data_IF_458198170371
#
_entry.id   IF_458198170371
#
_cell.length_a   1.000
_cell.length_b   1.000
_cell.length_c   1.000
_cell.angle_alpha   90.00
_cell.angle_beta   90.00
_cell.angle_gamma   90.00
#
_symmetry.space_group_name_H-M   'P 1'
#
loop_
_entity.id
_entity.type
_entity.pdbx_description
1 polymer ?
#
# COMPACT_ATOMS: atom_id res chain seq x y z
N UNK A 1 -63.91 1.25 -22.84
CA UNK A 1 -62.29 1.45 -23.46
C UNK A 1 -61.51 0.94 -21.74
N UNK A 2 -61.20 0.20 -21.64
CA UNK A 2 -60.55 -0.97 -20.50
C UNK A 2 -58.84 -1.07 -21.09
N UNK A 3 -57.78 -0.71 -20.18
CA UNK A 3 -56.45 -0.38 -19.99
C UNK A 3 -56.04 -1.98 -19.94
N UNK A 4 -56.65 -3.14 -20.73
CA UNK A 4 -56.22 -4.73 -20.82
C UNK A 4 -55.29 -5.12 -21.54
N UNK A 5 -55.60 -4.45 -22.96
CA UNK A 5 -55.55 -5.53 -24.10
C UNK A 5 -54.00 -4.50 -24.80
N UNK A 6 -52.96 -4.59 -23.41
CA UNK A 6 -51.50 -4.08 -24.45
C UNK A 6 -50.64 -4.88 -23.49
N UNK A 7 -50.11 -6.39 -23.77
CA UNK A 7 -48.87 -7.03 -23.88
C UNK A 7 -49.08 -8.18 -24.37
N UNK A 8 -49.10 -8.95 -25.63
CA UNK A 8 -48.55 -10.17 -25.68
C UNK A 8 -46.97 -9.77 -26.54
N UNK A 9 -45.96 -10.47 -25.43
CA UNK A 9 -44.60 -10.86 -26.45
C UNK A 9 -43.43 -11.40 -25.59
N UNK A 10 -43.34 -12.64 -25.83
CA UNK A 10 -43.06 -13.43 -24.89
C UNK A 10 -41.86 -13.60 -24.79
N UNK A 11 -41.30 -12.64 -24.70
CA UNK A 11 -39.50 -12.55 -24.68
C UNK A 11 -38.70 -11.49 -22.95
N UNK A 12 -39.47 -10.95 -22.87
CA UNK A 12 -38.83 -9.73 -22.05
C UNK A 12 -39.41 -9.61 -20.65
N UNK A 13 -40.21 -10.68 -20.15
CA UNK A 13 -40.79 -11.09 -18.65
C UNK A 13 -39.96 -11.95 -18.01
N UNK A 14 -38.55 -12.60 -18.89
CA UNK A 14 -37.48 -13.46 -18.00
C UNK A 14 -36.71 -12.39 -16.93
N UNK A 15 -36.32 -11.34 -18.08
CA UNK A 15 -35.25 -10.44 -17.10
C UNK A 15 -36.10 -9.44 -16.72
N UNK A 16 -37.36 -8.95 -16.76
CA UNK A 16 -37.93 -8.23 -15.78
C UNK A 16 -38.16 -8.60 -14.84
N UNK A 17 -38.13 -10.33 -14.38
CA UNK A 17 -38.72 -10.78 -12.96
C UNK A 17 -37.24 -10.77 -12.48
N UNK A 18 -36.47 -11.24 -13.46
CA UNK A 18 -35.54 -11.73 -12.80
C UNK A 18 -34.64 -10.72 -11.94
N UNK A 19 -34.96 -9.04 -12.73
CA UNK A 19 -34.06 -7.68 -12.51
C UNK A 19 -34.97 -7.21 -10.77
N UNK A 20 -36.34 -7.51 -10.95
CA UNK A 20 -37.13 -7.46 -10.03
C UNK A 20 -36.62 -8.21 -8.50
N UNK A 21 -36.40 -9.64 -8.57
CA UNK A 21 -35.93 -10.53 -8.00
C UNK A 21 -34.28 -10.07 -7.64
N UNK A 22 -33.38 -9.66 -8.20
CA UNK A 22 -32.26 -9.26 -8.05
C UNK A 22 -32.49 -7.93 -7.30
N UNK A 23 -33.32 -6.88 -7.46
CA UNK A 23 -33.52 -5.58 -6.70
C UNK A 23 -34.13 -5.85 -4.98
N UNK A 24 -35.19 -6.75 -5.09
CA UNK A 24 -35.76 -7.31 -3.79
C UNK A 24 -34.62 -8.33 -3.21
N UNK A 25 -33.64 -9.10 -3.24
CA UNK A 25 -32.44 -9.63 -2.57
C UNK A 25 -31.81 -8.66 -2.19
N UNK A 26 -31.38 -7.62 -2.99
CA UNK A 26 -30.99 -6.63 -2.64
C UNK A 26 -31.30 -5.38 -1.52
N UNK A 27 -32.51 -5.56 -1.45
CA UNK A 27 -33.82 -4.78 -0.37
C UNK A 27 -33.42 -5.44 0.55
N UNK A 28 -33.48 -7.41 0.56
CA UNK A 28 -33.45 -7.94 1.58
C UNK A 28 -32.04 -8.15 2.27
N UNK A 29 -30.99 -7.68 1.68
CA UNK A 29 -29.55 -7.65 1.93
C UNK A 29 -29.27 -6.39 2.85
N UNK A 30 -30.09 -5.25 2.71
CA UNK A 30 -29.90 -3.74 3.19
C UNK A 30 -30.84 -4.78 4.74
N UNK A 31 -31.93 -4.75 4.61
CA UNK A 31 -32.89 -4.89 5.42
C UNK A 31 -32.39 -5.80 6.53
N UNK A 32 -31.66 -7.22 6.28
CA UNK A 32 -30.71 -7.70 7.30
C UNK A 32 -29.69 -7.30 7.81
N UNK A 33 -29.12 -5.55 8.04
CA UNK A 33 -27.91 -5.33 8.56
C UNK A 33 -26.86 -6.00 8.01
N UNK A 34 -26.80 -6.39 6.87
CA UNK A 34 -25.26 -6.78 6.18
C UNK A 34 -24.64 -5.47 6.35
N UNK A 35 -25.14 -4.09 5.69
CA UNK A 35 -25.09 -2.61 5.30
C UNK A 35 -25.01 -2.10 6.62
N UNK A 36 -25.07 -2.54 8.02
CA UNK A 36 -24.71 -2.12 8.84
C UNK A 36 -23.56 -0.77 8.88
N UNK A 37 -23.74 0.33 8.59
CA UNK A 37 -23.11 1.92 8.63
C UNK A 37 -22.07 1.39 10.17
N UNK A 38 -21.01 1.25 10.67
CA UNK A 38 -20.47 1.14 11.77
C UNK A 38 -20.56 2.84 12.41
N UNK A 39 -20.92 2.60 13.36
CA UNK A 39 -21.64 3.61 14.57
C UNK A 39 -20.40 4.06 14.76
N UNK A 40 -19.95 5.64 14.19
CA UNK A 40 -19.25 6.18 14.16
C UNK A 40 -18.59 6.65 15.89
N UNK A 41 -17.26 6.29 16.34
CA UNK A 41 -16.80 6.73 17.05
C UNK A 41 -16.10 8.22 17.07
N UNK A 42 -17.15 9.21 17.56
CA UNK A 42 -17.22 10.38 17.70
C UNK A 42 -16.11 10.77 18.67
N UNK A 43 -15.07 11.08 18.48
CA UNK A 43 -14.05 11.06 19.83
C UNK A 43 -14.06 12.64 20.03
N UNK A 44 -14.49 13.12 21.37
CA UNK A 44 -15.06 14.32 21.71
C UNK A 44 -13.23 14.43 22.65
N UNK A 45 -12.45 15.45 21.70
CA UNK A 45 -11.74 15.95 22.03
C UNK A 45 -11.82 16.93 23.37
N UNK A 46 -11.69 16.52 24.26
CA UNK A 46 -11.73 17.42 25.51
C UNK A 46 -10.16 18.18 25.99
N UNK A 47 -9.87 19.20 26.30
CA UNK A 47 -8.54 20.37 26.39
C UNK A 47 -7.48 19.73 26.84
N UNK A 48 -6.30 20.02 26.90
CA UNK A 48 -4.92 19.47 27.58
C UNK A 48 -5.11 20.34 28.42
N UNK A 49 -4.68 20.07 30.01
CA UNK A 49 -4.60 21.04 31.11
C UNK A 49 -2.83 21.31 31.08
N UNK A 50 -2.60 22.39 31.41
CA UNK A 50 -1.64 23.39 31.38
C UNK A 50 -0.64 22.66 32.37
N UNK A 51 0.88 22.45 31.90
CA UNK A 51 1.86 22.49 32.85
C UNK A 51 2.64 23.47 32.64
N UNK A 52 2.93 24.18 32.87
CA UNK A 52 3.81 25.40 32.92
C UNK A 52 5.51 24.51 33.42
N UNK A 53 6.32 24.92 32.40
CA UNK A 53 8.00 25.28 32.61
C UNK A 53 7.97 25.84 33.47
N UNK A 54 8.92 25.89 34.32
CA UNK A 54 9.90 26.46 35.26
C UNK A 54 10.72 27.43 34.85
N UNK A 55 11.11 28.51 34.46
CA UNK A 55 12.62 29.09 33.64
C UNK A 55 13.71 29.21 34.88
N UNK A 56 15.09 29.16 34.11
CA UNK A 56 15.78 29.52 35.34
C UNK A 56 15.76 30.48 35.72
N UNK A 57 16.53 30.84 37.35
CA UNK A 57 17.05 31.82 37.85
C UNK A 57 18.45 32.25 37.41
N UNK A 58 18.58 33.55 37.33
CA UNK A 58 19.79 34.08 36.98
C UNK A 58 19.95 35.12 38.80
N UNK A 59 21.01 34.72 39.23
CA UNK A 59 21.41 35.32 40.06
C UNK A 59 23.50 35.11 40.75
N UNK A 60 23.72 36.32 40.29
CA UNK A 60 25.11 36.96 40.37
C UNK A 60 26.21 36.25 41.19
N UNK A 61 27.58 36.19 40.85
CA UNK A 61 28.25 36.56 41.73
C UNK A 61 29.47 36.16 42.75
N UNK A 62 30.70 35.65 42.13
CA UNK A 62 31.98 36.09 41.99
C UNK A 62 32.54 35.11 43.26
N UNK A 63 33.59 34.93 42.42
CA UNK A 63 35.76 34.68 42.75
C UNK A 63 36.15 34.04 43.72
N UNK A 64 37.00 32.83 43.29
CA UNK A 64 38.31 32.93 43.42
C UNK A 64 38.75 31.55 44.39
N UNK A 65 40.15 31.38 43.92
CA UNK A 65 41.27 30.41 45.17
C UNK A 65 40.67 28.71 44.33
N UNK A 66 41.67 28.01 43.75
CA UNK A 66 43.46 28.10 43.26
C UNK A 66 43.86 26.81 44.93
N UNK A 67 44.31 26.35 43.82
CA UNK A 67 45.25 24.72 44.94
C UNK A 67 44.42 23.41 43.98
N UNK A 68 44.99 22.59 43.44
CA UNK A 68 46.32 21.98 43.76
C UNK A 68 46.21 20.37 44.49
N UNK A 69 46.07 19.50 43.75
CA UNK A 69 46.36 18.00 44.57
C UNK A 69 46.36 17.14 43.57
N UNK A 70 47.28 16.26 43.01
CA UNK A 70 47.04 14.93 42.35
C UNK A 70 46.61 13.88 43.43
N UNK A 71 45.98 13.18 42.08
CA UNK A 71 46.29 11.55 42.57
C UNK A 71 45.86 10.15 42.05
N UNK A 72 46.83 10.23 41.15
CA UNK A 72 46.34 8.87 40.22
C UNK A 72 46.10 7.60 40.90
N UNK A 73 45.32 6.70 40.12
CA UNK A 73 45.28 5.23 40.26
C UNK A 73 44.46 4.65 39.33
N UNK A 74 45.00 3.60 38.96
CA UNK A 74 45.29 2.37 38.02
C UNK A 74 44.36 1.10 38.61
N UNK A 75 43.48 1.05 38.02
CA UNK A 75 42.24 -0.70 38.17
C UNK A 75 41.84 -0.94 36.97
N UNK A 76 42.33 -1.62 36.38
CA UNK A 76 41.74 -2.81 35.57
C UNK A 76 40.24 -3.05 35.26
N UNK A 77 39.74 -3.10 34.16
CA UNK A 77 39.42 -4.66 33.23
C UNK A 77 38.35 -3.85 32.22
N UNK A 78 37.94 -4.26 31.30
CA UNK A 78 37.28 -3.85 30.26
C UNK A 78 36.05 -4.39 30.15
N UNK A 79 34.75 -3.88 29.93
CA UNK A 79 33.98 -4.43 29.35
C UNK A 79 33.93 -4.42 27.85
N UNK A 80 33.92 -5.65 26.78
CA UNK A 80 33.65 -6.41 25.64
C UNK A 80 33.02 -5.83 24.93
N UNK A 81 33.91 -5.68 23.61
CA UNK A 81 33.24 -6.10 22.25
C UNK A 81 32.12 -6.18 22.60
N UNK A 82 31.23 -5.09 21.41
CA UNK A 82 30.25 -5.63 21.04
C UNK A 82 30.81 -5.22 19.51
N UNK A 83 31.22 -6.45 19.20
CA UNK A 83 31.57 -7.06 17.40
C UNK A 83 29.65 -6.69 17.14
N UNK A 84 29.55 -5.25 16.51
CA UNK A 84 28.40 -5.76 15.24
C UNK A 84 28.32 -6.41 14.35
N UNK A 85 28.26 -7.62 14.63
CA UNK A 85 27.78 -8.71 13.93
C UNK A 85 27.21 -7.98 12.52
N UNK A 86 27.80 -7.49 11.78
CA UNK A 86 26.94 -7.31 10.08
C UNK A 86 27.01 -8.96 9.85
N UNK A 87 25.63 -8.96 10.29
CA UNK A 87 24.91 -10.22 9.33
C UNK A 87 24.61 -10.20 8.44
N UNK A 88 25.36 -10.05 7.18
CA UNK A 88 24.44 -10.41 5.63
C UNK A 88 23.98 -11.29 5.78
N UNK A 89 22.83 -11.24 6.06
CA UNK A 89 21.77 -12.03 5.90
C UNK A 89 21.15 -11.81 4.74
N UNK A 90 21.32 -12.73 3.93
CA UNK A 90 20.94 -12.79 2.65
C UNK A 90 19.24 -11.94 2.61
N UNK A 91 19.82 -10.98 2.11
CA UNK A 91 18.53 -9.74 2.23
C UNK A 91 17.51 -10.18 1.41
N UNK A 92 16.17 -11.14 1.99
CA UNK A 92 15.15 -10.84 1.49
C UNK A 92 14.31 -9.78 1.49
N UNK A 93 13.33 -9.50 0.62
CA UNK A 93 12.27 -8.30 0.40
C UNK A 93 11.46 -9.16 2.04
N UNK A 94 11.16 -7.89 2.51
CA UNK A 94 10.33 -7.78 3.90
C UNK A 94 9.33 -7.31 3.65
N UNK A 95 9.39 -6.43 3.09
CA UNK A 95 7.85 -5.57 2.73
C UNK A 95 8.13 -5.14 1.66
N UNK A 96 6.67 -4.65 0.57
CA UNK A 96 6.52 -4.30 -0.43
C UNK A 96 5.08 -3.52 -0.87
N UNK A 97 5.37 -2.30 -0.46
CA UNK A 97 4.45 -1.53 -1.14
C UNK A 97 3.77 -1.43 -2.59
N UNK A 98 2.87 -1.55 -2.89
CA UNK A 98 2.11 -1.03 -4.31
C UNK A 98 1.10 -0.06 -4.23
N UNK A 99 1.05 0.79 -4.84
CA UNK A 99 -0.12 1.86 -5.01
C UNK A 99 -1.35 1.12 -6.42
N UNK A 100 -2.28 0.97 -5.80
CA UNK A 100 -3.51 0.61 -6.68
C UNK A 100 -4.01 1.16 -7.92
N UNK A 101 -3.83 2.53 -7.60
CA UNK A 101 -4.03 3.83 -8.90
C UNK A 101 -2.43 3.44 -10.38
N UNK A 102 -3.09 3.28 -11.23
CA UNK A 102 -2.45 3.06 -12.63
C UNK A 102 -1.41 1.91 -12.18
N UNK A 103 -1.89 0.52 -11.37
CA UNK A 103 -0.78 -0.19 -11.39
C UNK A 103 -1.73 -1.90 -11.43
N UNK A 104 -2.54 -1.89 -10.23
CA UNK A 104 -3.81 -2.66 -10.19
C UNK A 104 -5.27 -2.67 -11.10
N UNK A 105 -5.47 -0.55 -10.40
CA UNK A 105 -6.43 -0.69 -11.08
C UNK A 105 -6.09 0.95 -12.34
N UNK A 106 -6.88 0.69 -13.59
CA UNK A 106 -7.05 1.10 -14.46
C UNK A 106 -7.06 2.48 -14.21
N UNK A 107 -7.78 3.17 -13.24
CA UNK A 107 -7.64 4.65 -12.89
C UNK A 107 -6.70 5.26 -12.00
N UNK A 108 -6.51 6.30 -12.27
CA UNK A 108 -5.07 6.75 -11.73
C UNK A 108 -5.26 7.68 -10.86
N UNK A 109 -6.75 8.55 -11.36
CA UNK A 109 -6.53 10.58 -9.77
C UNK A 109 -7.69 9.32 -8.94
N UNK A 110 -7.84 10.06 -7.84
CA UNK A 110 -8.51 9.54 -6.60
C UNK A 110 -9.60 10.18 -7.25
N UNK A 111 -9.86 11.06 -7.83
CA UNK A 111 -11.50 11.64 -7.83
C UNK A 111 -12.19 10.57 -9.07
N UNK A 112 -11.69 9.68 -9.73
CA UNK A 112 -12.42 8.90 -11.11
C UNK A 112 -13.22 7.54 -9.75
N UNK A 113 -12.35 7.25 -8.92
CA UNK A 113 -13.55 6.00 -7.71
C UNK A 113 -14.93 6.29 -7.60
N UNK A 114 -15.10 7.65 -7.48
CA UNK A 114 -16.89 7.65 -6.95
C UNK A 114 -17.24 7.12 -7.95
N UNK A 115 -16.76 7.16 -9.55
CA UNK A 115 -17.95 6.85 -10.52
C UNK A 115 -17.60 5.08 -10.74
N UNK A 116 -16.60 4.51 -10.30
CA UNK A 116 -16.07 3.08 -9.98
C UNK A 116 -14.43 2.70 -9.82
N UNK A 117 -14.23 1.74 -10.02
CA UNK A 117 -12.85 0.77 -9.88
C UNK A 117 -12.43 -0.49 -11.06
N UNK A 118 -11.93 -0.11 -11.75
CA UNK A 118 -11.25 -1.30 -12.72
C UNK A 118 -10.32 -2.27 -13.08
N UNK A 119 -10.81 -3.03 -12.63
CA UNK A 119 -9.26 -3.90 -11.85
C UNK A 119 -8.51 -4.11 -13.12
N UNK A 120 -7.49 -4.58 -12.95
CA UNK A 120 -6.01 -4.68 -14.28
C UNK A 120 -5.99 -6.31 -13.59
N UNK A 121 -6.83 -6.78 -14.18
CA UNK A 121 -6.62 -8.63 -13.99
C UNK A 121 -5.38 -9.19 -14.69
N UNK A 122 -5.10 -8.66 -15.40
CA UNK A 122 -3.26 -9.36 -15.73
C UNK A 122 -2.19 -9.20 -14.19
N UNK A 123 -2.64 -7.69 -14.23
CA UNK A 123 -1.39 -7.40 -12.79
C UNK A 123 -2.35 -8.08 -11.28
N UNK A 124 -3.41 -8.50 -11.31
CA UNK A 124 -4.37 -9.08 -10.07
C UNK A 124 -3.40 -10.60 -10.09
N UNK A 125 -3.68 -11.37 -11.18
CA UNK A 125 -3.71 -12.73 -11.47
C UNK A 125 -1.74 -12.94 -11.53
N UNK A 126 -0.88 -11.92 -12.02
CA UNK A 126 0.60 -11.93 -11.60
C UNK A 126 1.12 -11.61 -10.33
N UNK A 127 0.04 -10.83 -9.32
CA UNK A 127 0.83 -10.32 -8.05
C UNK A 127 0.13 -11.96 -7.01
N UNK A 128 -1.21 -12.00 -7.38
CA UNK A 128 -1.83 -13.62 -6.65
C UNK A 128 -0.54 -14.99 -7.14
N UNK A 129 -0.07 -14.55 -8.45
CA UNK A 129 0.73 -16.12 -8.39
C UNK A 129 2.26 -16.12 -7.96
N UNK A 130 2.59 -14.51 -7.64
CA UNK A 130 3.96 -14.27 -7.29
C UNK A 130 3.70 -14.46 -5.93
N UNK A 131 2.62 -14.31 -4.61
CA UNK A 131 2.27 -14.60 -3.75
C UNK A 131 1.90 -15.96 -3.49
N UNK A 132 1.67 -17.26 -4.07
CA UNK A 132 1.41 -18.22 -4.26
C UNK A 132 2.25 -18.87 -4.20
N UNK A 133 3.30 -19.14 -5.15
CA UNK A 133 4.53 -19.96 -5.57
C UNK A 133 5.67 -20.28 -4.47
N UNK A 134 5.64 -20.01 -3.40
CA UNK A 134 6.50 -19.90 -2.21
C UNK A 134 6.17 -21.28 -1.43
N UNK A 135 5.44 -22.25 -1.33
CA UNK A 135 5.55 -23.69 -0.56
C UNK A 135 5.57 -25.07 -1.45
N UNK A 136 5.88 -25.50 -2.24
CA UNK A 136 6.36 -26.43 -3.21
C UNK A 136 7.82 -27.19 -3.19
N UNK A 137 8.23 -28.56 -2.76
CA UNK A 137 8.89 -28.79 -3.01
C UNK A 137 10.19 -28.82 -4.23
N UNK A 138 11.13 -27.95 -4.03
CA UNK A 138 11.88 -27.86 -5.47
C UNK A 138 12.74 -28.96 -5.54
N UNK A 139 12.04 -29.15 -7.16
CA UNK A 139 13.23 -30.75 -7.60
C UNK A 139 13.88 -30.40 -8.86
N UNK A 140 14.28 -28.88 -8.85
CA UNK A 140 15.13 -28.17 -9.82
C UNK A 140 15.89 -26.74 -9.24
N UNK A 141 17.13 -26.58 -9.78
CA UNK A 141 17.47 -25.67 -8.65
C UNK A 141 17.34 -24.42 -9.63
N UNK A 142 16.80 -24.33 -10.13
CA UNK A 142 16.35 -22.53 -10.97
C UNK A 142 15.09 -22.01 -10.71
N UNK A 143 14.31 -22.31 -9.77
CA UNK A 143 13.00 -22.19 -9.50
C UNK A 143 13.03 -21.14 -8.54
N UNK A 144 14.15 -20.30 -7.91
CA UNK A 144 14.22 -19.87 -6.55
C UNK A 144 13.49 -18.09 -6.90
N UNK A 145 13.30 -17.74 -8.20
CA UNK A 145 12.77 -16.19 -8.46
C UNK A 145 11.08 -16.17 -8.15
N UNK A 146 10.62 -17.91 -8.19
CA UNK A 146 8.79 -17.44 -7.77
C UNK A 146 8.29 -17.47 -6.30
N UNK A 147 9.44 -17.50 -5.36
CA UNK A 147 8.76 -17.19 -4.02
C UNK A 147 8.80 -15.92 -3.59
N UNK A 148 9.03 -14.80 -4.09
CA UNK A 148 9.68 -13.66 -3.54
C UNK A 148 8.56 -12.81 -2.59
N UNK A 149 7.19 -13.09 -2.75
CA UNK A 149 6.41 -12.16 -2.28
C UNK A 149 5.75 -13.09 -1.32
N UNK A 150 6.18 -14.44 -1.57
CA UNK A 150 5.48 -15.66 -0.41
C UNK A 150 5.58 -15.16 1.05
N UNK A 151 6.89 -14.54 1.46
CA UNK A 151 7.12 -14.67 2.69
C UNK A 151 7.56 -13.23 2.89
N UNK A 152 6.94 -12.31 1.87
CA UNK A 152 6.97 -10.88 1.84
C UNK A 152 5.61 -9.85 2.85
N UNK A 153 5.67 -8.84 3.24
CA UNK A 153 4.89 -7.90 3.98
C UNK A 153 4.19 -7.34 2.73
N UNK A 154 3.40 -7.56 1.50
CA UNK A 154 2.63 -6.59 0.92
C UNK A 154 1.90 -5.63 1.01
N UNK A 155 1.64 -4.44 0.95
CA UNK A 155 0.39 -3.52 1.47
C UNK A 155 0.39 -2.75 -0.01
N UNK A 156 -1.13 -2.74 -0.09
CA UNK A 156 -1.75 -1.95 -1.04
C UNK A 156 -2.29 -0.62 -0.24
N UNK A 157 -1.17 0.41 -1.38
CA UNK A 157 -1.99 1.87 -0.84
C UNK A 157 -2.86 2.47 -2.02
N UNK A 158 -3.75 2.99 -1.52
CA UNK A 158 -4.96 3.64 -2.80
C UNK A 158 -4.96 5.34 -2.18
N UNK A 159 -4.95 6.02 -3.11
CA UNK A 159 -5.62 7.38 -2.93
C UNK A 159 -6.65 7.70 -3.08
N UNK A 160 -7.50 8.24 -2.54
CA UNK A 160 -8.94 8.16 -2.68
C UNK A 160 -9.45 9.51 -2.89
N UNK A 161 -10.89 9.69 -3.34
CA UNK A 161 -11.27 11.39 -2.83
C UNK A 161 -12.17 11.76 -1.82
N UNK A 162 -13.17 10.40 -1.24
CA UNK A 162 -13.62 10.24 -0.67
C UNK A 162 -14.05 8.61 0.13
N UNK A 163 -14.94 8.46 1.06
CA UNK A 163 -15.29 7.15 1.63
C UNK A 163 -16.04 6.35 0.23
N UNK A 164 -16.75 6.64 -0.90
CA UNK A 164 -17.61 6.36 -1.43
C UNK A 164 -16.44 5.68 -3.04
N UNK A 165 -15.24 6.36 -3.01
CA UNK A 165 -14.53 5.82 -3.83
C UNK A 165 -13.23 5.07 -3.09
N UNK A 166 -13.46 4.80 -1.78
CA UNK A 166 -12.58 3.85 -0.95
C UNK A 166 -13.88 2.48 -0.83
N UNK A 167 -14.76 2.73 -0.85
CA UNK A 167 -16.33 1.58 -1.00
C UNK A 167 -16.28 0.95 -2.26
N UNK A 168 -15.83 1.91 -3.19
CA UNK A 168 -15.94 1.20 -4.53
C UNK A 168 -14.37 0.42 -5.10
N UNK A 169 -13.25 1.05 -4.94
CA UNK A 169 -11.77 0.32 -4.46
C UNK A 169 -11.92 -0.94 -3.84
N UNK A 170 -12.44 -1.32 -2.72
CA UNK A 170 -12.43 -2.12 -1.71
C UNK A 170 -12.93 -3.25 -2.49
N UNK A 171 -14.50 -3.05 -2.80
CA UNK A 171 -15.40 -3.95 -3.28
C UNK A 171 -14.66 -4.60 -4.79
N UNK A 172 -14.35 -3.94 -5.68
CA UNK A 172 -13.15 -3.87 -6.57
C UNK A 172 -12.15 -5.20 -6.78
N UNK A 173 -11.73 -4.58 -5.81
CA UNK A 173 -10.37 -5.58 -4.77
C UNK A 173 -10.84 -6.72 -4.63
N UNK A 174 -11.42 -6.97 -3.37
CA UNK A 174 -12.17 -7.84 -2.95
C UNK A 174 -12.94 -8.70 -3.97
N UNK A 175 -13.74 -8.70 -5.01
CA UNK A 175 -14.08 -9.27 -6.07
C UNK A 175 -13.36 -9.53 -7.09
N UNK A 176 -12.34 -9.26 -7.04
CA UNK A 176 -11.00 -9.63 -7.90
C UNK A 176 -10.61 -10.82 -7.13
N UNK A 177 -10.77 -11.06 -5.95
CA UNK A 177 -10.11 -12.17 -4.97
C UNK A 177 -8.39 -11.34 -4.68
N UNK A 178 -8.80 -10.03 -4.81
CA UNK A 178 -7.40 -10.29 -4.39
C UNK A 178 -7.05 -9.67 -3.17
N UNK A 179 -7.98 -9.09 -2.54
CA UNK A 179 -8.58 -9.43 -1.11
C UNK A 179 -8.55 -10.38 -0.40
N UNK A 180 -8.93 -10.51 0.95
CA UNK A 180 -9.10 -11.71 1.86
C UNK A 180 -8.46 -12.22 2.26
N UNK A 181 -9.00 -13.72 3.25
CA UNK A 181 -7.89 -14.62 3.90
C UNK A 181 -7.44 -16.16 3.17
N UNK A 182 -7.84 -16.05 2.24
CA UNK A 182 -7.03 -17.16 1.61
C UNK A 182 -5.63 -17.30 1.19
N UNK A 183 -5.53 -17.97 0.44
CA UNK A 183 -3.75 -18.46 0.23
C UNK A 183 -3.81 -17.87 -1.29
N UNK A 184 -3.30 -16.69 -1.55
CA UNK A 184 -2.77 -15.90 -2.49
C UNK A 184 -3.88 -14.77 -2.72
N UNK A 185 -4.11 -14.03 -1.18
CA UNK A 185 -5.18 -12.99 -0.87
C UNK A 185 -4.20 -12.42 -0.30
N UNK A 186 -4.44 -10.92 -0.07
CA UNK A 186 -4.11 -9.94 0.79
C UNK A 186 -4.99 -9.97 1.45
N UNK A 187 -4.77 -10.02 3.27
CA UNK A 187 -5.72 -9.21 4.14
C UNK A 187 -6.10 -7.85 3.98
N UNK A 188 -7.60 -7.81 4.63
CA UNK A 188 -7.78 -6.31 4.27
C UNK A 188 -7.16 -5.13 4.91
N UNK A 189 -6.32 -5.81 6.66
CA UNK A 189 -5.36 -4.48 7.00
C UNK A 189 -4.47 -4.04 6.60
N UNK A 190 -3.82 -4.51 5.41
CA UNK A 190 -2.94 -4.35 4.45
C UNK A 190 -3.18 -3.43 3.12
N UNK A 191 -4.72 -3.16 3.34
CA UNK A 191 -5.34 -2.57 2.13
C UNK A 191 -5.08 -0.42 2.90
N UNK A 192 -4.05 0.11 2.55
CA UNK A 192 -4.70 1.53 3.15
C UNK A 192 -4.51 2.50 2.47
N UNK A 193 -5.71 3.41 2.60
CA UNK A 193 -6.44 4.47 2.10
C UNK A 193 -6.01 6.19 2.82
N UNK A 194 -6.18 6.78 1.89
CA UNK A 194 -5.87 7.99 2.44
C UNK A 194 -6.14 8.59 1.75
N UNK A 195 -6.82 10.17 1.78
CA UNK A 195 -7.08 11.30 0.70
C UNK A 195 -6.30 12.23 0.22
N UNK A 196 -4.63 12.02 0.15
CA UNK A 196 -3.86 13.15 -0.13
C UNK A 196 -2.93 12.42 -0.68
N UNK A 197 -1.97 12.79 -1.48
CA UNK A 197 -0.83 12.43 -2.14
C UNK A 197 0.15 12.49 -0.81
N UNK A 198 0.40 13.56 0.00
CA UNK A 198 1.03 13.36 0.97
C UNK A 198 0.87 12.42 2.06
N UNK A 199 -0.54 12.21 2.63
CA UNK A 199 -0.65 10.80 2.79
C UNK A 199 -0.24 9.51 2.74
N UNK A 200 -0.79 9.68 1.46
CA UNK A 200 0.15 8.00 1.10
C UNK A 200 1.64 8.27 0.95
N UNK A 201 2.11 9.23 0.66
CA UNK A 201 3.92 9.16 1.15
C UNK A 201 4.57 9.12 2.63
N UNK A 202 3.34 9.31 3.55
CA UNK A 202 3.90 9.54 4.36
C UNK A 202 3.67 7.73 5.24
N UNK A 203 2.35 7.36 4.74
CA UNK A 203 2.38 5.76 4.77
C UNK A 203 3.38 5.04 4.06
N UNK A 204 3.86 5.14 3.03
CA UNK A 204 5.28 4.44 2.82
C UNK A 204 6.58 4.52 3.13
N UNK A 205 6.66 5.66 3.52
CA UNK A 205 7.90 5.87 4.85
C UNK A 205 8.34 5.47 5.87
N UNK A 206 6.36 4.96 6.57
CA UNK A 206 6.19 4.65 7.92
C UNK A 206 6.41 3.06 7.74
N UNK A 207 6.49 2.53 6.54
CA UNK A 207 5.87 1.29 6.46
C UNK A 207 7.55 0.88 5.82
N UNK A 208 8.30 1.26 5.30
CA UNK A 208 9.69 1.40 4.84
C UNK A 208 10.08 0.31 4.35
N UNK A 209 9.61 0.02 3.20
CA UNK A 209 9.49 -1.29 2.30
C UNK A 209 10.87 -1.09 1.58
N UNK A 210 11.26 -2.02 1.04
CA UNK A 210 12.47 -2.18 0.51
C UNK A 210 12.20 -2.02 -1.10
N UNK A 211 10.76 -2.25 -1.81
CA UNK A 211 10.46 -1.87 -2.77
C UNK A 211 8.85 -1.53 -2.84
N UNK A 212 8.92 0.23 -3.40
CA UNK A 212 7.57 1.05 -3.65
C UNK A 212 7.46 0.84 -5.17
N UNK A 213 6.45 0.06 -5.86
CA UNK A 213 5.87 0.36 -6.91
C UNK A 213 4.36 1.32 -6.67
N UNK A 214 4.39 2.13 -8.03
CA UNK A 214 3.65 3.42 -8.43
C UNK A 214 3.64 3.60 -10.06
N UNK A 215 2.07 4.13 -10.03
CA UNK A 215 2.00 4.35 -11.69
C UNK A 215 2.10 6.14 -11.87
N UNK A 216 2.46 6.53 -10.33
CA UNK A 216 2.85 8.22 -10.52
C UNK A 216 4.25 8.73 -10.02
N UNK A 217 4.32 9.35 -11.33
CA UNK A 217 6.15 10.26 -11.15
C UNK A 217 6.22 10.68 -10.12
N UNK A 218 5.25 11.44 -9.70
CA UNK A 218 5.23 12.58 -8.06
C UNK A 218 5.85 12.26 -7.27
N UNK A 219 4.78 10.62 -7.20
CA UNK A 219 5.37 9.72 -6.26
C UNK A 219 6.59 9.16 -5.88
N UNK A 220 7.09 8.68 -7.34
CA UNK A 220 8.24 8.10 -6.85
C UNK A 220 9.54 8.86 -6.69
N UNK A 221 9.54 10.14 -7.67
CA UNK A 221 10.28 11.33 -7.18
C UNK A 221 10.40 11.80 -5.76
N UNK A 222 9.56 12.04 -5.28
CA UNK A 222 9.65 12.34 -3.62
C UNK A 222 9.89 11.40 -2.84
N UNK A 223 9.70 10.18 -3.39
CA UNK A 223 10.36 8.71 -2.31
C UNK A 223 11.81 8.30 -2.50
N UNK A 224 12.15 8.80 -3.60
CA UNK A 224 13.66 8.23 -4.00
C UNK A 224 15.01 8.72 -3.16
N UNK A 225 14.23 9.09 -2.19
CA UNK A 225 15.90 9.69 -1.10
C UNK A 225 15.57 8.64 0.30
N UNK A 226 14.37 8.30 0.23
CA UNK A 226 13.58 7.18 1.53
C UNK A 226 13.50 5.51 1.30
N UNK A 227 12.86 5.44 -0.42
CA UNK A 227 13.14 3.74 -0.35
C UNK A 227 14.16 3.19 -1.22
N UNK A 228 14.69 2.30 -1.11
CA UNK A 228 16.03 2.04 -1.67
C UNK A 228 15.85 1.47 -2.84
N UNK A 229 14.37 1.00 -3.47
CA UNK A 229 13.85 0.66 -4.43
C UNK A 229 13.11 1.10 -4.81
N UNK A 230 12.71 1.64 -5.89
CA UNK A 230 11.47 2.38 -6.56
C UNK A 230 11.20 1.75 -8.06
N UNK A 231 9.74 1.48 -8.06
CA UNK A 231 9.40 0.87 -10.01
C UNK A 231 8.23 1.43 -10.34
N UNK A 232 8.60 2.27 -11.09
CA UNK A 232 7.72 3.14 -11.79
C UNK A 232 6.44 2.31 -13.02
N UNK A 233 5.23 2.01 -12.74
CA UNK A 233 4.82 1.53 -14.00
C UNK A 233 4.02 2.82 -14.98
N UNK A 234 4.46 2.52 -16.32
CA UNK A 234 4.20 4.17 -16.72
C UNK A 234 2.78 2.86 -18.05
N UNK A 235 1.89 4.56 -18.31
CA UNK A 235 0.91 3.67 -19.23
C UNK A 235 1.54 4.20 -20.71
N UNK A 236 1.73 2.91 -21.33
CA UNK A 236 2.21 3.43 -22.79
C UNK A 236 1.24 4.30 -23.74
N UNK A 237 0.01 4.44 -23.53
CA UNK A 237 -0.84 5.47 -24.51
C UNK A 237 -0.38 6.85 -24.52
N UNK A 238 0.77 7.16 -23.88
CA UNK A 238 0.85 8.22 -23.76
C UNK A 238 2.59 8.67 -24.29
N UNK A 239 3.25 7.45 -24.80
CA UNK A 239 4.39 7.42 -25.67
C UNK A 239 4.37 7.98 -27.03
N UNK A 240 4.30 9.15 -27.47
CA UNK A 240 4.43 9.72 -28.41
C UNK A 240 5.78 9.53 -28.82
N UNK A 241 6.22 8.10 -29.55
CA UNK A 241 7.38 7.44 -30.32
C UNK A 241 8.32 8.62 -29.44
N UNK A 242 9.58 8.27 -28.90
CA UNK A 242 10.69 8.70 -28.51
C UNK A 242 11.55 7.33 -28.69
N UNK A 243 11.94 6.84 -29.30
CA UNK A 243 13.02 6.08 -29.42
C UNK A 243 14.43 6.46 -29.23
N UNK A 244 14.83 6.00 -27.87
CA UNK A 244 15.86 6.46 -26.91
C UNK A 244 15.68 5.94 -25.59
N UNK A 245 15.65 4.99 -25.31
CA UNK A 245 15.23 3.97 -23.88
C UNK A 245 17.31 3.83 -23.36
N UNK A 246 17.50 4.91 -23.46
CA UNK A 246 18.90 4.77 -21.70
C UNK A 246 17.78 4.82 -20.78
N UNK A 247 18.46 3.30 -20.76
CA UNK A 247 18.57 3.06 -18.96
C UNK A 247 19.58 4.02 -18.30
N UNK A 248 19.07 5.10 -17.82
CA UNK A 248 19.88 5.92 -17.19
C UNK A 248 19.34 5.23 -15.20
N UNK A 249 20.47 3.84 -15.24
CA UNK A 249 20.19 3.53 -13.53
C UNK A 249 21.62 4.66 -13.23
N UNK A 250 20.71 5.54 -12.73
CA UNK A 250 21.66 6.29 -11.63
C UNK A 250 21.36 7.07 -10.40
N UNK A 251 19.58 6.22 -9.99
CA UNK A 251 18.98 6.85 -8.98
C UNK A 251 18.16 5.47 -8.66
N UNK A 252 17.85 4.52 -7.98
CA UNK A 252 17.28 3.56 -7.60
C UNK A 252 15.83 3.29 -7.88
N UNK A 253 15.38 3.76 -9.45
CA UNK A 253 14.20 3.87 -9.83
C UNK A 253 14.54 3.35 -11.20
N UNK A 254 13.28 2.18 -11.18
CA UNK A 254 13.29 1.76 -12.66
C UNK A 254 12.31 1.93 -13.11
N UNK A 255 11.90 2.28 -14.38
CA UNK A 255 10.29 2.37 -15.35
C UNK A 255 10.07 1.54 -15.93
N UNK A 256 8.85 0.88 -15.87
CA UNK A 256 8.66 -0.35 -16.65
C UNK A 256 7.05 0.13 -17.66
N UNK A 257 6.95 -1.03 -18.14
CA UNK A 257 5.85 -0.54 -19.17
C UNK A 257 4.42 -1.45 -18.24
N UNK A 258 4.44 -2.11 -17.56
CA UNK A 258 3.68 -3.01 -17.07
C UNK A 258 3.90 -3.60 -15.85
N UNK A 259 2.77 -4.23 -14.96
CA UNK A 259 3.41 -4.48 -13.60
C UNK A 259 4.01 -5.75 -13.39
N UNK A 260 4.06 -6.45 -14.68
CA UNK A 260 4.01 -8.07 -15.27
C UNK A 260 5.77 -8.04 -15.28
N UNK A 261 5.90 -6.70 -16.29
CA UNK A 261 7.67 -6.20 -16.15
C UNK A 261 8.22 -5.94 -14.75
N UNK A 262 7.92 -5.16 -13.83
CA UNK A 262 7.79 -4.75 -12.05
C UNK A 262 8.18 -6.05 -11.93
N UNK A 263 7.46 -7.05 -11.98
CA UNK A 263 7.37 -8.21 -11.38
C UNK A 263 8.14 -8.95 -11.74
N UNK A 264 8.79 -9.26 -13.44
CA UNK A 264 9.61 -9.73 -13.77
C UNK A 264 11.45 -9.11 -12.88
N UNK A 265 11.54 -7.88 -13.28
CA UNK A 265 12.70 -7.60 -12.42
C UNK A 265 13.30 -7.52 -11.02
N UNK A 266 11.55 -7.86 -10.06
CA UNK A 266 11.80 -8.35 -8.59
C UNK A 266 12.09 -9.42 -8.46
N UNK A 267 11.94 -10.31 -9.33
CA UNK A 267 12.30 -11.67 -9.53
C UNK A 267 13.50 -12.38 -10.11
N UNK A 268 14.57 -11.34 -10.83
CA UNK A 268 15.52 -11.55 -11.28
C UNK A 268 16.73 -10.94 -10.45
#
# INVERSE_FOLDING_TARGET
MSVADIFSDDGSSLLSTLLVVVIAAFALLFLKGFFAPPEGQRNQHGAPPNRSLPLPNTNNRNTEAAGGGMQQLTGMTPPATTTATASSQRGGIRAVTISAPGVLLEERNPESFSEGATVLHSAIATLQAAMLKGGGSCSSDNDISSSLLANTNVYILCQVSDDIGEAAVRAALEFSGLMGSNQGQIQSQRFLFCETLVGKMSLVRQIEPEVHIDGDSSTVEQLKRFIPRLIQVQNLSSFSKNEGGEESISTGVVVVDNFEHAMKILSS
#
